data_IF_631975056701
#
_entry.id   IF_631975056701
#
_cell.length_a   1.000
_cell.length_b   1.000
_cell.length_c   1.000
_cell.angle_alpha   90.00
_cell.angle_beta   90.00
_cell.angle_gamma   90.00
#
_symmetry.space_group_name_H-M   'P 1'
#
loop_
_entity.id
_entity.type
_entity.pdbx_description
1 polymer ?
#
# COMPACT_ATOMS: atom_id res chain seq x y z
N UNK A 1 1.46 14.86 9.48
CA UNK A 1 0.44 14.41 8.43
C UNK A 1 -0.83 15.09 9.12
N UNK A 2 -1.89 15.69 8.34
CA UNK A 2 -3.29 16.02 8.98
C UNK A 2 -4.42 14.83 8.17
N UNK A 3 -5.01 14.62 9.14
CA UNK A 3 -6.03 13.76 8.53
C UNK A 3 -7.06 14.49 8.60
N UNK A 4 -7.99 14.68 7.10
CA UNK A 4 -9.22 15.51 7.04
C UNK A 4 -10.08 14.19 6.29
N UNK A 5 -11.61 14.77 6.40
CA UNK A 5 -12.46 13.98 6.26
C UNK A 5 -13.04 14.61 4.51
N UNK A 6 -12.91 15.53 3.89
CA UNK A 6 -12.94 15.62 2.43
C UNK A 6 -11.65 15.40 1.83
N UNK A 7 -11.93 15.22 0.49
CA UNK A 7 -10.84 15.03 -0.39
C UNK A 7 -10.52 15.75 -0.94
N UNK A 8 -9.21 16.96 -1.08
CA UNK A 8 -8.83 18.56 -1.79
C UNK A 8 -8.61 17.89 -3.15
N UNK A 9 -8.32 18.79 -3.85
CA UNK A 9 -8.29 18.51 -5.40
C UNK A 9 -6.59 18.69 -5.74
N UNK A 10 -5.95 18.98 -5.02
CA UNK A 10 -4.20 19.43 -4.71
C UNK A 10 -3.78 18.77 -3.40
N UNK A 11 -2.75 17.84 -4.01
CA UNK A 11 -1.52 17.78 -2.45
C UNK A 11 -1.94 16.28 -1.86
N UNK A 12 -3.26 15.46 -2.25
CA UNK A 12 -3.54 14.23 -1.67
C UNK A 12 -3.36 13.59 -2.52
N UNK A 13 -2.07 11.94 -1.89
CA UNK A 13 -2.23 11.11 -2.13
C UNK A 13 -3.20 9.90 -1.85
N UNK A 14 -3.89 9.32 -3.14
CA UNK A 14 -4.88 8.24 -1.91
C UNK A 14 -4.25 7.08 -2.16
N UNK A 15 -4.51 6.56 -0.64
CA UNK A 15 -4.10 5.06 -0.46
C UNK A 15 -5.19 4.08 -1.00
N UNK A 16 -4.77 2.78 -1.51
CA UNK A 16 -5.30 2.03 -1.51
C UNK A 16 -4.99 0.39 -1.00
N UNK A 17 -5.32 0.18 0.25
CA UNK A 17 -5.19 -1.59 0.38
C UNK A 17 -5.61 -1.91 -0.22
N UNK A 18 -5.02 -3.14 -0.29
CA UNK A 18 -5.44 -4.17 -1.73
C UNK A 18 -5.75 -5.67 -0.69
N UNK A 19 -5.03 -5.48 0.53
CA UNK A 19 -5.62 -6.76 1.52
C UNK A 19 -5.28 -5.99 2.81
N UNK A 20 -5.66 -6.69 4.36
CA UNK A 20 -4.79 -6.70 5.56
C UNK A 20 -4.95 -5.14 5.73
N UNK A 21 -6.50 -4.30 5.75
CA UNK A 21 -6.58 -3.36 6.09
C UNK A 21 -6.38 -2.54 7.39
N UNK A 22 -6.21 -3.59 8.61
CA UNK A 22 -5.66 -2.89 10.00
C UNK A 22 -4.24 -2.91 9.96
N UNK A 23 -3.75 -4.12 9.49
CA UNK A 23 -2.13 -4.00 10.14
C UNK A 23 -1.55 -2.81 8.77
N UNK A 24 -1.85 -2.51 7.98
CA UNK A 24 -1.48 -1.32 6.76
C UNK A 24 -2.51 0.23 6.87
N UNK A 25 -2.97 -0.09 7.41
CA UNK A 25 -4.06 1.34 8.43
C UNK A 25 -3.08 2.11 9.38
N UNK A 26 -2.15 1.00 10.10
CA UNK A 26 -1.74 1.39 11.72
C UNK A 26 0.19 1.39 10.76
N UNK A 27 0.79 0.50 9.97
CA UNK A 27 1.95 1.05 9.29
C UNK A 27 2.29 2.36 9.02
N UNK A 28 1.19 2.13 7.71
CA UNK A 28 1.67 3.34 6.94
C UNK A 28 1.38 4.93 7.18
N UNK A 29 0.85 5.21 8.51
CA UNK A 29 0.74 6.43 8.72
C UNK A 29 2.12 7.04 9.38
N UNK A 30 2.17 5.67 10.29
CA UNK A 30 3.58 6.00 11.23
C UNK A 30 5.05 5.83 10.24
N UNK A 31 4.87 5.35 9.12
CA UNK A 31 6.21 5.25 8.72
C UNK A 31 6.26 6.79 7.87
N UNK A 32 4.85 7.17 7.01
CA UNK A 32 5.18 8.46 6.46
C UNK A 32 5.48 9.95 7.23
N UNK A 33 5.21 9.43 8.39
CA UNK A 33 5.74 10.75 9.53
C UNK A 33 7.35 10.66 9.46
N UNK A 34 7.61 9.70 9.20
CA UNK A 34 9.67 9.85 8.92
C UNK A 34 10.04 9.77 7.62
N UNK A 35 9.29 10.31 6.75
CA UNK A 35 9.57 10.70 5.44
C UNK A 35 8.93 11.99 5.68
N UNK A 36 9.90 13.19 4.85
CA UNK A 36 9.30 14.57 4.64
C UNK A 36 7.95 14.84 3.92
N UNK A 37 7.54 14.39 3.28
CA UNK A 37 6.41 13.99 2.10
C UNK A 37 6.49 15.25 1.40
N UNK A 38 7.26 16.18 0.93
CA UNK A 38 7.21 17.24 0.00
C UNK A 38 5.96 18.52 -0.07
N UNK A 39 5.08 18.49 1.56
CA UNK A 39 3.93 19.03 1.58
C UNK A 39 2.66 18.56 1.08
N UNK A 40 2.82 16.74 0.14
CA UNK A 40 1.77 15.51 -0.19
C UNK A 40 1.24 15.25 1.19
N UNK A 41 0.29 15.06 1.20
CA UNK A 41 -0.83 14.38 2.41
C UNK A 41 -1.42 13.00 1.70
N UNK A 42 -1.11 11.70 2.36
CA UNK A 42 -1.67 10.61 2.44
C UNK A 42 -3.18 10.80 2.97
N UNK A 43 -3.76 10.55 1.66
CA UNK A 43 -5.65 10.36 2.20
C UNK A 43 -5.17 8.44 2.08
N UNK A 44 -5.84 8.02 3.17
CA UNK A 44 -6.43 6.96 3.21
C UNK A 44 -8.30 7.08 4.12
N UNK A 45 -9.18 6.80 2.97
CA UNK A 45 -10.42 6.12 2.81
C UNK A 45 -10.76 5.73 4.37
N UNK A 46 -10.85 6.36 5.25
CA UNK A 46 -12.08 5.71 6.43
C UNK A 46 -13.41 4.31 6.21
N UNK A 47 -13.82 4.98 5.24
CA UNK A 47 -14.64 4.08 5.15
C UNK A 47 -14.49 3.04 3.43
N UNK A 48 -14.27 1.71 3.24
CA UNK A 48 -14.24 1.01 1.79
C UNK A 48 -14.79 1.84 0.70
N UNK A 49 -14.28 2.26 0.58
CA UNK A 49 -14.33 3.19 -1.28
C UNK A 49 -15.46 1.44 -1.42
N UNK A 50 -16.83 2.16 -2.29
CA UNK A 50 -17.82 1.52 -2.20
C UNK A 50 -17.62 0.32 -3.29
N UNK A 51 -16.96 -0.85 -2.19
CA UNK A 51 -16.50 -1.91 -3.11
C UNK A 51 -17.85 -2.57 -3.56
N UNK A 52 -17.82 -2.74 -5.36
CA UNK A 52 -18.18 -3.21 -6.22
C UNK A 52 -19.57 -4.24 -5.25
N UNK A 53 -20.19 -3.72 -4.85
CA UNK A 53 -21.71 -4.87 -4.03
C UNK A 53 -22.27 -4.62 -5.56
N UNK A 54 -21.99 -4.96 -6.74
CA UNK A 54 -23.25 -5.66 -7.49
C UNK A 54 -23.82 -6.64 -6.80
N UNK A 55 -24.80 -7.12 -6.66
CA UNK A 55 -25.29 -7.90 -5.59
C UNK A 55 -25.29 -9.45 -6.61
N UNK A 56 -24.26 -9.68 -7.27
CA UNK A 56 -24.53 -10.75 -8.38
C UNK A 56 -23.26 -11.79 -7.87
N UNK A 57 -22.16 -11.40 -7.72
CA UNK A 57 -20.81 -12.31 -7.16
C UNK A 57 -20.31 -11.89 -5.81
N UNK A 58 -20.56 -11.88 -4.76
CA UNK A 58 -20.17 -11.11 -3.79
C UNK A 58 -19.12 -12.08 -3.07
N UNK A 59 -17.88 -12.19 -3.39
CA UNK A 59 -16.46 -12.44 -2.59
C UNK A 59 -16.06 -10.90 -2.92
N UNK A 60 -15.86 -10.29 -1.27
CA UNK A 60 -15.17 -9.10 -1.78
C UNK A 60 -13.93 -9.07 -2.00
N UNK A 61 -13.53 -8.71 -3.43
CA UNK A 61 -12.72 -8.79 -3.85
C UNK A 61 -11.40 -8.07 -3.24
N UNK A 62 -10.31 -8.75 -2.74
CA UNK A 62 -8.88 -8.83 -2.20
C UNK A 62 -8.07 -8.50 -3.52
N UNK A 63 -7.31 -7.87 -3.21
CA UNK A 63 -6.08 -7.89 -4.15
C UNK A 63 -5.86 -6.73 -5.60
N UNK A 64 -5.53 -7.87 -6.64
CA UNK A 64 -5.03 -6.44 -7.90
C UNK A 64 -6.18 -5.49 -8.22
N UNK A 65 -6.85 -6.71 -8.94
CA UNK A 65 -8.43 -6.07 -9.54
C UNK A 65 -8.97 -4.88 -8.62
N UNK A 66 -9.47 -5.45 -8.02
CA UNK A 66 -10.53 -4.12 -6.81
C UNK A 66 -9.42 -3.13 -6.27
N UNK A 67 -8.08 -3.36 -6.28
CA UNK A 67 -7.60 -2.22 -6.20
C UNK A 67 -7.70 -1.44 -7.30
N UNK A 68 -7.52 -1.84 -8.70
CA UNK A 68 -7.40 -1.14 -9.79
C UNK A 68 -8.60 -0.43 -10.01
N UNK A 69 -10.00 -1.02 -9.41
CA UNK A 69 -11.34 -0.58 -9.66
C UNK A 69 -11.53 0.15 -8.39
N UNK A 70 -11.03 0.32 -7.43
CA UNK A 70 -11.26 1.40 -6.28
C UNK A 70 -10.51 2.57 -7.06
N UNK A 71 -9.16 2.30 -7.33
CA UNK A 71 -8.43 3.66 -8.10
C UNK A 71 -9.36 3.77 -9.45
N UNK A 72 -9.75 4.10 -10.00
CA UNK A 72 -11.07 4.00 -11.05
C UNK A 72 -12.37 4.96 -10.82
N UNK A 73 -12.77 4.37 -9.77
CA UNK A 73 -13.78 5.10 -9.19
C UNK A 73 -13.16 6.61 -8.59
N UNK A 74 -11.93 6.25 -7.77
CA UNK A 74 -11.88 7.51 -7.12
C UNK A 74 -11.61 8.55 -8.11
N UNK A 75 -10.58 8.37 -8.99
CA UNK A 75 -10.43 9.05 -10.36
C UNK A 75 -11.32 9.65 -10.66
N UNK A 76 -12.93 8.74 -11.01
CA UNK A 76 -14.11 9.20 -11.56
C UNK A 76 -14.53 9.97 -10.88
N UNK A 77 -14.91 10.04 -9.52
CA UNK A 77 -15.83 10.91 -8.68
C UNK A 77 -14.88 12.04 -7.78
N UNK A 78 -13.78 11.56 -7.35
CA UNK A 78 -12.76 12.39 -6.08
C UNK A 78 -12.00 13.13 -7.31
N UNK A 79 -11.61 12.85 -8.79
CA UNK A 79 -10.77 13.46 -9.45
C UNK A 79 -9.03 13.63 -8.74
N UNK A 80 -9.04 12.23 -8.25
CA UNK A 80 -7.67 11.64 -7.37
C UNK A 80 -6.52 11.64 -9.03
N UNK A 81 -5.29 12.22 -8.56
CA UNK A 81 -4.10 12.30 -9.61
C UNK A 81 -3.04 11.22 -9.25
N UNK A 82 -2.78 10.92 -7.88
CA UNK A 82 -1.79 10.76 -7.30
C UNK A 82 -2.72 9.29 -6.54
N UNK A 83 -1.72 8.12 -6.51
CA UNK A 83 -1.92 7.19 -5.96
C UNK A 83 -0.79 5.96 -5.22
N UNK A 84 -0.87 5.74 -4.11
CA UNK A 84 -0.15 4.47 -3.32
C UNK A 84 -1.32 3.45 -3.22
N UNK A 85 -0.84 1.80 -4.09
CA UNK A 85 -1.21 1.05 -4.00
C UNK A 85 -0.65 0.19 -3.12
N UNK A 86 -1.00 -0.47 -1.91
CA UNK A 86 -0.31 -1.42 -1.02
C UNK A 86 -0.76 -2.75 -1.74
N UNK A 87 -0.25 -3.95 -2.07
CA UNK A 87 -0.79 -4.93 -2.22
C UNK A 87 0.21 -6.46 -1.60
N UNK A 88 -0.31 -7.63 -1.09
CA UNK A 88 1.07 -8.12 -0.07
C UNK A 88 1.41 -9.38 -1.82
N UNK A 89 2.48 -9.88 -1.37
CA UNK A 89 3.56 -10.19 -2.91
C UNK A 89 3.00 -11.44 -3.17
N UNK A 90 1.81 -12.29 -2.20
CA UNK A 90 1.10 -13.35 -2.61
C UNK A 90 0.05 -12.97 -3.85
N UNK A 91 -0.26 -11.72 -3.60
CA UNK A 91 -1.13 -11.29 -5.23
C UNK A 91 -0.44 -11.08 -6.19
N UNK A 92 0.72 -11.68 -6.22
CA UNK A 92 1.46 -11.29 -7.44
C UNK A 92 2.35 -12.39 -7.59
N UNK A 93 2.04 -13.62 -7.30
CA UNK A 93 2.74 -14.90 -7.50
C UNK A 93 2.27 -15.64 -8.61
N UNK A 94 3.00 -15.73 -9.76
CA UNK A 94 3.30 -16.24 -11.21
C UNK A 94 3.06 -15.19 -12.57
N UNK A 95 3.48 -15.72 -13.31
CA UNK A 95 3.72 -15.23 -14.35
C UNK A 95 4.38 -13.42 -14.59
N UNK A 96 5.08 -12.94 -15.63
CA UNK A 96 5.51 -11.82 -15.48
C UNK A 96 4.41 -10.61 -14.61
N UNK A 97 5.13 -9.96 -13.54
CA UNK A 97 4.12 -9.45 -12.95
C UNK A 97 3.26 -8.33 -13.03
N UNK A 98 4.05 -7.05 -14.56
CA UNK A 98 3.74 -6.55 -15.14
C UNK A 98 2.67 -6.73 -15.89
N UNK A 99 2.83 -7.71 -16.78
CA UNK A 99 2.07 -8.06 -17.74
C UNK A 99 0.26 -8.52 -16.98
N UNK A 100 0.86 -9.62 -15.81
CA UNK A 100 -0.53 -9.68 -15.02
C UNK A 100 -1.13 -8.05 -14.55
N UNK A 101 -0.26 -7.25 -13.51
CA UNK A 101 -1.35 -5.86 -13.55
C UNK A 101 -1.82 -5.03 -14.71
N UNK A 102 -1.04 -4.72 -16.13
CA UNK A 102 -1.79 -4.54 -17.09
C UNK A 102 -2.66 -4.89 -17.56
N UNK A 103 -2.76 -6.52 -17.41
CA UNK A 103 -4.33 -7.13 -17.90
C UNK A 103 -5.24 -6.93 -17.09
N UNK A 104 -4.71 -6.88 -15.56
CA UNK A 104 -5.76 -6.39 -14.65
C UNK A 104 -6.18 -5.44 -14.91
N UNK A 105 -5.30 -4.42 -15.41
CA UNK A 105 -6.17 -2.77 -15.57
C UNK A 105 -6.92 -2.51 -16.92
N UNK A 106 -6.86 -3.62 -17.94
CA UNK A 106 -7.54 -3.62 -18.81
C UNK A 106 -9.41 -3.95 -18.51
N UNK A 107 -8.23 -5.52 -17.71
CA UNK A 107 -10.01 -5.96 -17.22
C UNK A 107 -11.55 -5.24 -16.30
N UNK A 108 -10.48 -3.63 -16.25
CA UNK A 108 -11.32 -2.87 -15.09
C UNK A 108 -11.90 -1.63 -15.90
N UNK A 109 -11.53 -1.96 -17.42
CA UNK A 109 -11.82 -1.09 -18.78
C UNK A 109 -10.79 0.44 -18.51
N UNK A 110 -9.73 0.24 -18.10
CA UNK A 110 -8.37 1.16 -17.77
C UNK A 110 -6.91 0.73 -18.76
N UNK A 111 -6.35 1.57 -18.74
CA UNK A 111 -5.02 1.03 -19.07
C UNK A 111 -3.86 1.69 -18.25
N UNK A 112 -3.24 0.81 -18.05
CA UNK A 112 -1.86 0.93 -16.97
C UNK A 112 -0.37 0.45 -18.23
N UNK A 113 0.56 1.53 -17.49
CA UNK A 113 1.61 1.71 -18.52
C UNK A 113 2.65 1.49 -17.34
N UNK A 114 3.57 0.91 -17.29
CA UNK A 114 4.93 1.23 -16.18
C UNK A 114 5.91 1.46 -16.81
N UNK A 115 6.08 2.76 -15.75
CA UNK A 115 7.43 3.35 -16.41
C UNK A 115 8.41 2.80 -15.44
N UNK A 116 8.50 2.64 -14.19
CA UNK A 116 9.72 2.27 -13.36
C UNK A 116 9.50 0.86 -12.76
N UNK A 117 10.08 -0.11 -12.49
CA UNK A 117 10.20 -1.04 -11.79
C UNK A 117 11.10 -1.58 -11.28
N UNK A 118 10.67 -2.31 -9.68
CA UNK A 118 11.78 -2.68 -9.14
C UNK A 118 11.11 -3.76 -8.49
N UNK A 119 12.09 -5.18 -7.78
CA UNK A 119 11.22 -6.14 -6.94
C UNK A 119 10.01 -5.96 -6.34
N UNK A 120 10.41 -4.57 -5.24
CA UNK A 120 9.11 -4.06 -4.18
C UNK A 120 8.41 -2.90 -5.14
N UNK A 121 8.51 -2.43 -6.00
CA UNK A 121 7.61 -1.24 -6.02
C UNK A 121 7.54 -1.39 -7.56
N UNK A 122 6.25 -0.69 -8.14
CA UNK A 122 6.14 -0.31 -9.62
C UNK A 122 5.44 1.24 -9.67
N UNK A 123 6.37 1.71 -10.58
CA UNK A 123 5.87 3.24 -10.73
C UNK A 123 4.81 3.35 -12.27
N UNK A 124 3.30 2.99 -11.88
CA UNK A 124 3.10 3.60 -13.12
C UNK A 124 1.85 4.73 -13.47
N UNK A 125 1.91 4.99 -15.07
CA UNK A 125 0.44 5.88 -14.95
C UNK A 125 -0.49 4.87 -15.38
N UNK A 126 -2.12 5.24 -14.69
CA UNK A 126 -3.25 4.17 -14.88
C UNK A 126 -4.16 5.66 -15.54
N UNK A 127 -4.48 5.13 -16.63
CA UNK A 127 -5.48 6.01 -17.68
C UNK A 127 -7.36 5.02 -17.65
N UNK A 128 -7.84 6.31 -17.15
CA UNK A 128 -9.17 6.12 -17.80
C UNK A 128 -10.25 7.16 -17.76
N UNK A 129 -10.43 6.59 -19.55
CA UNK A 129 -12.06 7.46 -20.17
C UNK A 129 -10.50 8.99 -20.18
N UNK A 130 -10.47 9.53 -20.39
CA UNK A 130 -9.61 11.32 -20.56
C UNK A 130 -8.81 11.51 -19.08
N UNK A 131 -8.76 10.75 -18.14
CA UNK A 131 -8.52 10.89 -16.88
C UNK A 131 -6.87 10.36 -17.34
N UNK A 132 -5.59 10.79 -16.27
CA UNK A 132 -4.91 10.16 -15.77
C UNK A 132 -4.00 10.15 -14.38
N UNK A 133 -3.46 9.59 -13.97
CA UNK A 133 -3.09 9.57 -12.28
C UNK A 133 -1.46 8.73 -12.21
N UNK A 134 -0.75 9.32 -11.20
CA UNK A 134 -0.04 8.57 -11.46
C UNK A 134 0.09 7.52 -10.20
N UNK A 135 0.61 6.19 -10.43
CA UNK A 135 0.73 4.73 -9.47
C UNK A 135 1.52 4.60 -8.49
N UNK A 136 1.81 4.39 -7.84
CA UNK A 136 3.30 3.77 -6.81
C UNK A 136 2.28 2.20 -6.30
N UNK A 137 2.12 1.22 -6.83
CA UNK A 137 2.01 -0.02 -6.32
C UNK A 137 3.28 -0.28 -5.46
N UNK A 138 2.72 -0.43 -4.23
CA UNK A 138 3.79 -1.04 -3.14
C UNK A 138 4.04 -2.37 -2.95
N UNK A 139 4.46 -2.99 -2.98
CA UNK A 139 4.57 -4.77 -2.52
C UNK A 139 5.31 -5.04 -1.39
N UNK A 140 4.71 -5.62 -0.55
CA UNK A 140 4.54 -5.49 1.33
C UNK A 140 5.07 -7.21 1.12
N UNK A 141 5.85 -7.67 1.58
CA UNK A 141 6.25 -9.21 2.00
C UNK A 141 7.77 -9.35 1.05
N UNK A 142 8.26 -10.33 1.71
CA UNK A 142 9.36 -10.54 0.82
C UNK A 142 8.83 -11.51 -0.50
N UNK A 143 7.95 -12.23 0.40
CA UNK A 143 7.07 -13.69 -0.40
C UNK A 143 5.84 -14.08 -0.49
N UNK A 144 5.65 -13.69 1.36
CA UNK A 144 3.81 -13.49 1.45
C UNK A 144 3.08 -12.15 1.53
N UNK A 145 3.32 -11.86 2.70
CA UNK A 145 2.94 -10.55 3.47
C UNK A 145 3.36 -9.73 4.05
N UNK A 146 2.62 -8.85 4.48
CA UNK A 146 3.34 -7.65 5.59
C UNK A 146 3.54 -8.25 7.11
N UNK A 147 3.49 -9.28 7.43
CA UNK A 147 3.99 -9.91 8.38
C UNK A 147 5.41 -10.04 7.97
N UNK A 148 6.09 -10.44 7.59
CA UNK A 148 7.50 -10.63 7.27
C UNK A 148 7.99 -9.12 7.04
N UNK A 149 7.61 -8.10 6.73
CA UNK A 149 8.19 -6.99 7.09
C UNK A 149 8.04 -6.56 8.43
N UNK A 150 7.00 -7.07 9.23
CA UNK A 150 7.33 -6.85 10.95
C UNK A 150 8.20 -7.36 11.27
N UNK A 151 8.19 -8.60 11.10
CA UNK A 151 9.23 -9.91 11.95
C UNK A 151 10.92 -9.36 11.54
N UNK A 152 11.08 -8.61 10.60
CA UNK A 152 11.86 -8.54 10.01
C UNK A 152 12.55 -7.31 10.71
N UNK A 153 11.28 -6.10 11.20
CA UNK A 153 11.60 -5.05 11.78
C UNK A 153 11.70 -5.22 13.26
N UNK A 154 11.02 -6.25 14.06
CA UNK A 154 11.39 -7.02 15.70
C UNK A 154 12.92 -7.40 15.49
N UNK A 155 13.06 -8.23 14.64
CA UNK A 155 14.30 -8.76 14.46
C UNK A 155 15.53 -7.71 14.55
N UNK A 156 15.53 -6.69 13.20
CA UNK A 156 16.28 -5.42 13.69
C UNK A 156 15.84 -4.60 15.30
N UNK A 157 15.10 -4.37 15.56
CA UNK A 157 15.26 -3.95 16.94
C UNK A 157 15.40 -4.33 18.37
N UNK A 158 15.28 -5.78 18.18
CA UNK A 158 14.96 -6.28 19.36
C UNK A 158 16.10 -7.42 19.18
N UNK A 159 17.06 -7.92 17.90
CA UNK A 159 17.68 -9.10 18.01
C UNK A 159 16.77 -10.45 18.09
N UNK A 160 14.89 -10.11 18.39
CA UNK A 160 14.69 -11.92 18.25
C UNK A 160 14.24 -11.98 17.06
N UNK A 161 14.69 -13.38 15.91
CA UNK A 161 14.04 -13.73 15.21
C UNK A 161 12.80 -14.61 15.39
N UNK A 162 11.81 -13.83 14.78
CA UNK A 162 10.11 -14.43 14.98
C UNK A 162 9.68 -15.37 13.76
N UNK A 163 9.15 -16.38 13.57
CA UNK A 163 8.38 -16.85 12.34
C UNK A 163 7.26 -15.42 11.85
N UNK A 164 7.09 -15.20 10.68
CA UNK A 164 6.45 -14.36 9.97
C UNK A 164 5.23 -14.77 10.12
N UNK A 165 4.45 -14.94 11.14
CA UNK A 165 3.17 -15.10 11.67
C UNK A 165 2.03 -14.59 12.83
N UNK A 166 0.67 -13.75 11.96
CA UNK A 166 0.34 -13.18 13.01
C UNK A 166 -0.12 -13.53 14.10
N UNK A 167 0.00 -14.83 14.85
CA UNK A 167 0.00 -15.35 16.06
C UNK A 167 1.19 -14.96 16.50
N UNK A 168 2.45 -15.31 16.12
CA UNK A 168 3.66 -15.24 16.60
C UNK A 168 3.82 -13.63 16.95
N UNK A 169 3.83 -12.61 15.97
CA UNK A 169 3.73 -11.28 16.05
C UNK A 169 2.88 -10.39 17.40
N UNK A 170 1.60 -11.17 17.34
CA UNK A 170 0.92 -10.87 18.37
C UNK A 170 1.03 -10.97 19.68
N UNK A 171 1.75 -12.49 19.79
CA UNK A 171 2.09 -12.71 21.34
C UNK A 171 3.48 -11.73 21.90
N UNK A 172 4.39 -12.01 20.48
CA UNK A 172 5.59 -10.85 21.20
C UNK A 172 5.30 -9.54 21.37
N UNK A 173 4.57 -8.48 20.69
CA UNK A 173 3.91 -7.10 21.05
C UNK A 173 3.26 -7.26 22.53
N UNK A 174 2.64 -8.05 22.52
CA UNK A 174 2.01 -8.34 23.98
C UNK A 174 2.79 -8.70 24.62
N UNK A 175 3.61 -9.99 24.92
CA UNK A 175 4.38 -10.16 26.04
C UNK A 175 5.28 -8.32 26.30
N UNK A 176 5.87 -7.73 25.28
CA UNK A 176 6.91 -6.35 25.58
C UNK A 176 5.89 -5.36 25.38
N UNK A 177 4.19 -5.54 25.73
CA UNK A 177 3.34 -4.46 25.80
C UNK A 177 3.36 -3.07 24.86
N UNK A 178 3.82 -3.78 23.41
CA UNK A 178 3.87 -2.78 22.63
C UNK A 178 2.74 -3.25 21.73
N UNK A 179 2.74 -1.71 20.51
CA UNK A 179 1.50 -1.92 19.12
C UNK A 179 2.60 -1.79 18.32
N UNK A 180 2.16 -2.09 17.10
CA UNK A 180 2.57 -1.87 16.11
C UNK A 180 3.22 -0.54 15.74
N UNK A 181 2.40 0.28 15.85
CA UNK A 181 2.61 1.56 15.78
C UNK A 181 3.56 2.06 16.74
N UNK A 182 4.27 1.64 17.98
CA UNK A 182 5.09 1.88 18.43
C UNK A 182 6.49 1.19 18.28
N UNK A 183 6.12 -0.01 17.37
CA UNK A 183 7.70 -0.50 16.81
C UNK A 183 8.11 0.43 15.75
N UNK A 184 7.14 0.93 15.19
CA UNK A 184 7.54 1.92 13.95
C UNK A 184 7.99 3.26 14.34
N UNK A 185 7.76 3.92 15.53
CA UNK A 185 8.35 5.10 16.60
C UNK A 185 9.55 5.07 16.57
N UNK A 186 9.66 3.98 17.05
CA UNK A 186 10.92 3.75 17.33
C UNK A 186 12.30 3.11 16.53
N UNK A 187 11.81 2.86 15.50
CA UNK A 187 12.42 2.46 13.96
C UNK A 187 13.64 3.61 13.75
N UNK A 188 14.61 3.29 13.55
CA UNK A 188 15.32 4.49 12.29
C UNK A 188 14.62 4.05 11.13
N UNK A 189 14.46 5.60 10.05
CA UNK A 189 14.67 5.48 9.07
C UNK A 189 15.27 4.44 8.02
N UNK A 190 16.51 4.01 8.83
CA UNK A 190 16.98 3.39 7.82
C UNK A 190 16.65 1.63 7.92
N UNK A 191 16.30 1.62 9.05
CA UNK A 191 15.77 0.24 9.53
C UNK A 191 14.34 -0.17 8.92
N UNK A 192 13.33 0.91 8.88
CA UNK A 192 12.09 0.88 7.86
C UNK A 192 12.52 0.89 6.50
N UNK A 193 13.43 1.23 5.88
CA UNK A 193 13.84 1.15 4.58
C UNK A 193 14.42 -0.45 4.22
N UNK A 194 14.93 -1.12 5.48
CA UNK A 194 15.67 -2.35 4.91
C UNK A 194 14.07 -3.20 4.92
N UNK A 195 13.11 -2.87 6.40
CA UNK A 195 11.88 -4.07 6.10
C UNK A 195 10.74 -3.82 6.03
N UNK A 196 10.63 -2.50 5.02
CA UNK A 196 9.20 -2.03 4.55
C UNK A 196 9.86 -1.69 3.40
N UNK A 197 10.80 -2.44 2.50
CA UNK A 197 11.14 -2.29 1.52
C UNK A 197 9.79 -1.46 0.03
N UNK A 198 8.89 -2.16 -0.14
CA UNK A 198 7.59 -1.80 -0.89
C UNK A 198 7.16 -0.55 -0.38
N UNK A 199 6.95 -0.12 0.83
CA UNK A 199 6.40 0.78 1.69
C UNK A 199 7.08 2.02 1.15
N UNK A 200 8.64 1.96 1.85
CA UNK A 200 9.21 2.93 1.78
C UNK A 200 9.77 3.53 0.10
N UNK A 201 10.27 2.37 -0.56
CA UNK A 201 10.44 2.88 -1.70
C UNK A 201 9.28 3.84 -2.91
N UNK A 202 8.30 3.08 -1.81
CA UNK A 202 6.71 4.16 -2.82
C UNK A 202 6.74 5.54 -2.06
N UNK A 203 6.59 5.60 -0.68
CA UNK A 203 6.90 7.15 -0.61
C UNK A 203 8.17 7.97 -1.21
N UNK A 204 9.47 7.08 -1.47
CA UNK A 204 10.85 7.62 -1.72
C UNK A 204 10.10 8.51 -3.08
N UNK A 205 9.88 7.78 -4.03
CA UNK A 205 9.01 7.37 -5.48
C UNK A 205 8.25 9.02 -5.39
N UNK A 206 7.31 8.81 -4.61
CA UNK A 206 6.20 9.61 -4.11
C UNK A 206 7.19 11.49 -3.47
N UNK A 207 7.62 11.46 -3.24
CA UNK A 207 8.63 12.48 -2.65
C UNK A 207 9.37 13.13 -3.97
N UNK A 208 9.84 12.26 -4.86
CA UNK A 208 10.80 12.27 -5.85
C UNK A 208 9.73 13.33 -7.22
N UNK A 209 8.34 13.22 -7.80
CA UNK A 209 7.97 13.52 -8.41
C UNK A 209 6.83 14.64 -8.07
#
# INVERSE_FOLDING_TARGET
>A
MKCVSQAPKAGFVLVIVGDGPQEKNRVLPEIAKKFNGKEKQLFLPTLSFPHTRTRENASPGTGVKASLSGLKVSMEKYGFTEAIIILDREHLVGINSQNYLEKAATEVGAELRVKHSSKHCYHCYFKTGGKQARVYIAISGGTTNIEEDIACLITELFGEKLDPSKAEIRRFLKEKRLRIEDLIKQATKEQLKRCFLGLTEAIEQLEQS
#
